data_IF_249097862969
#
_entry.id   IF_249097862969
#
_cell.length_a   1.000
_cell.length_b   1.000
_cell.length_c   1.000
_cell.angle_alpha   90.00
_cell.angle_beta   90.00
_cell.angle_gamma   90.00
#
_symmetry.space_group_name_H-M   'P 1'
#
loop_
_entity.id
_entity.type
_entity.pdbx_description
1 polymer ?
#
# COMPACT_ATOMS: atom_id res chain seq x y z
N UNK A 1 -20.27 -74.75 -28.70
CA UNK A 1 -20.41 -73.97 -29.07
C UNK A 1 -21.37 -72.57 -28.72
N UNK A 2 -22.34 -72.83 -28.83
CA UNK A 2 -23.39 -71.80 -28.83
C UNK A 2 -23.77 -71.29 -27.40
N UNK A 3 -23.43 -72.66 -26.05
CA UNK A 3 -23.57 -71.74 -25.18
C UNK A 3 -22.24 -71.18 -24.44
N UNK A 4 -21.02 -71.54 -24.62
CA UNK A 4 -20.00 -70.82 -24.59
C UNK A 4 -19.88 -69.23 -24.46
N UNK A 5 -20.70 -69.32 -25.85
CA UNK A 5 -20.56 -67.76 -26.50
C UNK A 5 -21.92 -67.00 -25.60
N UNK A 6 -23.38 -67.31 -25.16
CA UNK A 6 -23.77 -67.02 -24.46
C UNK A 6 -23.37 -66.58 -23.38
N UNK A 7 -22.44 -67.38 -22.48
CA UNK A 7 -21.88 -66.86 -21.13
C UNK A 7 -20.86 -65.75 -21.52
N UNK A 8 -19.42 -66.02 -22.57
CA UNK A 8 -19.28 -64.65 -23.00
C UNK A 8 -19.65 -63.44 -23.66
N UNK A 9 -20.73 -63.36 -23.85
CA UNK A 9 -21.38 -62.41 -23.97
C UNK A 9 -22.32 -61.43 -22.70
N UNK A 10 -22.67 -62.73 -21.96
CA UNK A 10 -23.48 -62.52 -20.52
C UNK A 10 -22.20 -61.56 -19.48
N UNK A 11 -21.14 -62.05 -19.79
CA UNK A 11 -19.57 -61.85 -18.56
C UNK A 11 -19.60 -60.60 -19.26
N UNK A 12 -19.31 -59.90 -20.42
CA UNK A 12 -19.02 -58.96 -21.29
C UNK A 12 -19.83 -57.89 -20.85
N UNK A 13 -21.12 -58.36 -20.90
CA UNK A 13 -22.43 -57.67 -20.64
C UNK A 13 -22.05 -56.80 -19.20
N UNK A 14 -21.60 -57.38 -18.34
CA UNK A 14 -21.43 -57.70 -16.72
C UNK A 14 -20.65 -56.83 -16.35
N UNK A 15 -19.35 -57.05 -16.94
CA UNK A 15 -17.89 -56.11 -16.75
C UNK A 15 -18.37 -54.63 -17.48
N UNK A 16 -19.11 -54.59 -18.46
CA UNK A 16 -19.19 -53.21 -19.41
C UNK A 16 -20.35 -52.53 -18.67
N UNK A 17 -21.36 -53.21 -17.86
CA UNK A 17 -22.42 -52.17 -16.73
C UNK A 17 -21.26 -52.09 -15.34
N UNK A 18 -20.52 -52.91 -14.96
CA UNK A 18 -19.66 -52.34 -13.98
C UNK A 18 -18.74 -51.49 -14.31
N UNK A 19 -18.47 -51.52 -15.38
CA UNK A 19 -17.20 -49.99 -15.54
C UNK A 19 -18.29 -48.56 -16.06
N UNK A 20 -19.23 -48.82 -16.56
CA UNK A 20 -20.53 -47.58 -16.58
C UNK A 20 -20.70 -47.48 -15.29
N UNK A 21 -21.41 -48.21 -14.05
CA UNK A 21 -21.43 -47.44 -12.57
C UNK A 21 -20.07 -47.54 -12.35
N UNK A 22 -19.06 -47.70 -12.12
CA UNK A 22 -17.70 -46.82 -11.84
C UNK A 22 -17.46 -45.30 -12.21
N UNK A 23 -17.32 -45.38 -13.79
CA UNK A 23 -17.21 -44.16 -14.35
C UNK A 23 -18.12 -43.40 -13.90
N UNK A 24 -19.58 -43.54 -13.66
CA UNK A 24 -20.55 -42.74 -13.22
C UNK A 24 -20.21 -42.50 -12.00
N UNK A 25 -19.34 -43.18 -11.11
CA UNK A 25 -19.26 -42.93 -9.89
C UNK A 25 -17.89 -41.55 -9.52
N UNK A 26 -17.21 -42.27 -10.22
CA UNK A 26 -15.77 -41.09 -10.60
C UNK A 26 -16.53 -40.02 -10.98
N UNK A 27 -16.98 -39.77 -11.84
CA UNK A 27 -17.64 -38.33 -12.95
C UNK A 27 -18.57 -37.93 -11.25
N UNK A 28 -19.34 -38.41 -10.63
CA UNK A 28 -19.87 -37.38 -9.06
C UNK A 28 -18.82 -37.61 -8.00
N UNK A 29 -17.56 -38.28 -8.01
CA UNK A 29 -17.05 -37.26 -7.17
C UNK A 29 -16.35 -36.33 -7.66
N UNK A 30 -15.77 -36.36 -8.95
CA UNK A 30 -14.81 -35.44 -9.63
C UNK A 30 -15.95 -33.81 -9.78
N UNK A 31 -17.04 -33.81 -10.26
CA UNK A 31 -18.01 -32.99 -9.92
C UNK A 31 -18.20 -32.52 -8.29
N UNK A 32 -18.05 -33.25 -7.62
CA UNK A 32 -18.16 -32.83 -5.87
C UNK A 32 -17.03 -32.11 -5.60
N UNK A 33 -15.69 -32.56 -5.79
CA UNK A 33 -14.11 -32.12 -5.88
C UNK A 33 -14.29 -30.81 -6.18
N UNK A 34 -14.35 -30.52 -7.63
CA UNK A 34 -14.51 -29.26 -8.61
C UNK A 34 -15.30 -28.61 -7.69
N UNK A 35 -16.80 -28.55 -7.28
CA UNK A 35 -17.59 -27.84 -6.47
C UNK A 35 -16.98 -27.44 -5.00
N UNK A 36 -16.70 -28.43 -4.46
CA UNK A 36 -15.92 -27.90 -2.94
C UNK A 36 -15.17 -27.31 -3.25
N UNK A 37 -13.93 -27.31 -4.20
CA UNK A 37 -12.67 -26.14 -4.30
C UNK A 37 -13.07 -24.65 -4.80
N UNK A 38 -14.36 -24.72 -5.92
CA UNK A 38 -14.50 -23.23 -6.10
C UNK A 38 -15.06 -22.54 -5.52
N UNK A 39 -15.94 -23.41 -4.20
CA UNK A 39 -16.21 -22.56 -2.83
C UNK A 39 -15.19 -22.47 -2.28
N UNK A 40 -14.26 -23.54 -2.35
CA UNK A 40 -13.11 -22.39 -1.18
C UNK A 40 -12.48 -21.63 -1.62
N UNK A 41 -11.94 -21.65 -3.08
CA UNK A 41 -11.33 -20.69 -3.53
C UNK A 41 -12.17 -19.24 -3.38
N UNK A 42 -13.63 -19.33 -3.43
CA UNK A 42 -14.51 -17.84 -3.71
C UNK A 42 -14.23 -17.54 -2.39
N UNK A 43 -14.51 -18.53 -1.14
CA UNK A 43 -13.88 -17.98 0.05
C UNK A 43 -12.95 -17.08 0.47
N UNK A 44 -11.45 -17.81 0.03
CA UNK A 44 -10.60 -17.15 0.43
C UNK A 44 -9.96 -15.71 -0.51
N UNK A 45 -11.05 -15.82 -1.87
CA UNK A 45 -10.65 -14.46 -2.15
C UNK A 45 -11.42 -13.35 -1.80
N UNK A 46 -12.43 -13.67 -1.30
CA UNK A 46 -13.42 -12.76 -0.51
C UNK A 46 -12.60 -12.38 0.62
N UNK A 47 -12.14 -13.30 1.46
CA UNK A 47 -10.71 -12.76 2.35
C UNK A 47 -9.86 -12.17 2.43
N UNK A 48 -9.48 -12.25 0.98
CA UNK A 48 -8.29 -11.18 0.55
C UNK A 48 -8.66 -9.85 0.31
N UNK A 49 -10.00 -9.87 -0.08
CA UNK A 49 -10.61 -8.89 -0.37
C UNK A 49 -10.91 -7.90 0.31
N UNK A 50 -11.18 -8.50 1.64
CA UNK A 50 -11.26 -7.62 2.86
C UNK A 50 -10.29 -7.02 3.37
N UNK A 51 -8.92 -8.27 3.73
CA UNK A 51 -7.97 -7.78 4.57
C UNK A 51 -7.29 -6.61 3.45
N UNK A 52 -6.86 -6.83 2.18
CA UNK A 52 -6.75 -5.75 1.36
C UNK A 52 -7.29 -4.40 1.46
N UNK A 53 -8.68 -4.45 1.48
CA UNK A 53 -10.03 -3.11 1.78
C UNK A 53 -9.83 -2.35 3.40
N UNK A 54 -9.27 -2.79 4.41
CA UNK A 54 -9.05 -2.93 5.72
C UNK A 54 -7.68 -2.26 5.84
N UNK A 55 -6.13 -3.02 5.26
CA UNK A 55 -4.80 -2.32 5.15
C UNK A 55 -4.74 -1.13 4.42
N UNK A 56 -5.66 -0.66 3.28
CA UNK A 56 -5.90 0.22 2.33
C UNK A 56 -6.50 1.68 3.43
N UNK A 57 -7.84 1.06 4.08
CA UNK A 57 -7.96 2.29 5.11
C UNK A 57 -7.45 2.47 5.98
N UNK A 58 -6.24 1.23 6.36
CA UNK A 58 -5.33 1.66 7.54
C UNK A 58 -4.54 2.57 7.20
N UNK A 59 -3.77 1.86 6.43
CA UNK A 59 -2.60 3.03 5.97
C UNK A 59 -3.13 4.20 4.80
N UNK A 60 -4.43 4.56 4.58
CA UNK A 60 -4.52 6.09 4.44
C UNK A 60 -4.64 6.53 5.79
N UNK A 61 -5.57 5.94 6.69
CA UNK A 61 -5.59 7.04 7.68
C UNK A 61 -4.02 7.11 8.48
N UNK A 62 -3.62 6.31 8.51
CA UNK A 62 -1.91 6.87 9.35
C UNK A 62 -1.48 7.67 8.35
N UNK A 63 -1.60 7.56 7.05
CA UNK A 63 -0.63 9.03 6.09
C UNK A 63 -1.75 10.07 6.30
N UNK A 64 -3.24 9.96 6.81
CA UNK A 64 -3.50 11.13 6.79
C UNK A 64 -2.93 11.94 8.55
N UNK A 65 -2.80 10.85 9.05
CA UNK A 65 -2.29 11.45 10.73
C UNK A 65 -1.01 11.96 10.28
N UNK A 66 0.27 11.29 9.42
CA UNK A 66 1.24 11.58 9.54
C UNK A 66 1.75 13.43 8.71
N UNK A 67 0.72 13.60 7.45
CA UNK A 67 0.39 14.43 7.11
C UNK A 67 0.29 15.47 8.11
N UNK A 68 -0.57 16.10 9.19
CA UNK A 68 -1.25 16.39 9.99
C UNK A 68 0.29 16.74 10.74
N UNK A 69 0.86 16.09 11.19
CA UNK A 69 2.28 16.02 12.23
C UNK A 69 2.94 16.48 11.30
N UNK A 70 3.31 16.78 10.04
CA UNK A 70 4.09 17.42 9.39
C UNK A 70 3.81 18.63 9.36
N UNK A 71 2.52 18.81 9.07
CA UNK A 71 2.12 20.30 9.02
C UNK A 71 2.33 21.33 9.82
N UNK A 72 2.06 20.10 11.53
CA UNK A 72 2.08 20.92 12.92
C UNK A 72 3.76 21.07 13.10
N UNK A 73 4.50 20.36 13.13
CA UNK A 73 6.03 20.46 12.71
C UNK A 73 6.46 21.48 11.71
N UNK A 74 5.92 21.76 11.06
CA UNK A 74 6.22 22.94 9.71
C UNK A 74 5.72 23.77 10.73
N UNK A 75 5.40 24.72 11.30
CA UNK A 75 4.34 25.78 11.94
C UNK A 75 5.25 25.84 13.64
N UNK A 76 5.21 24.97 13.58
CA UNK A 76 6.70 25.04 15.03
C UNK A 76 8.13 25.40 14.66
N UNK A 77 8.46 24.91 13.32
CA UNK A 77 9.72 24.99 13.14
C UNK A 77 9.76 26.73 13.26
N UNK A 78 8.86 27.17 12.14
CA UNK A 78 8.24 28.51 11.24
C UNK A 78 8.32 29.44 12.50
N UNK A 79 7.84 29.45 13.61
CA UNK A 79 7.81 29.58 14.99
C UNK A 79 8.76 29.94 15.75
N UNK A 80 9.83 28.80 15.56
CA UNK A 80 11.24 28.85 16.35
C UNK A 80 11.77 29.75 15.72
N UNK A 81 11.72 29.57 14.23
CA UNK A 81 12.47 30.90 13.31
C UNK A 81 12.58 31.91 13.57
N UNK A 82 11.03 32.31 14.17
CA UNK A 82 10.72 33.80 14.23
C UNK A 82 11.25 34.63 15.45
N UNK A 83 11.33 33.54 16.53
CA UNK A 83 11.90 33.52 17.89
C UNK A 83 13.16 33.47 18.14
N UNK A 84 14.26 32.99 17.27
CA UNK A 84 15.65 33.02 16.42
C UNK A 84 15.92 34.35 16.19
N UNK A 85 15.15 34.45 15.28
CA UNK A 85 15.56 35.73 14.64
C UNK A 85 15.13 37.62 15.21
N UNK A 86 14.18 37.18 16.46
CA UNK A 86 13.43 37.95 17.09
C UNK A 86 14.72 38.17 18.38
N UNK A 87 15.16 36.88 19.14
CA UNK A 87 16.30 36.91 20.01
C UNK A 87 17.79 37.70 19.25
N UNK A 88 17.87 37.42 18.30
CA UNK A 88 19.34 37.83 17.07
C UNK A 88 19.15 39.77 17.49
N UNK A 89 17.51 40.12 16.84
CA UNK A 89 16.98 41.50 16.61
C UNK A 89 17.30 42.13 18.22
N UNK A 90 17.28 41.43 19.15
CA UNK A 90 16.89 42.34 20.54
C UNK A 90 18.38 42.07 20.84
N UNK A 91 19.43 40.91 20.61
CA UNK A 91 20.60 40.98 21.25
C UNK A 91 21.43 42.29 20.25
N UNK A 92 21.07 42.39 19.27
CA UNK A 92 21.64 43.51 17.79
C UNK A 92 21.31 44.76 18.54
N UNK A 93 20.03 45.29 19.09
CA UNK A 93 19.84 46.05 19.62
C UNK A 93 20.66 46.88 21.37
N UNK A 94 20.52 45.78 21.72
CA UNK A 94 21.75 46.13 23.42
C UNK A 94 23.26 46.55 22.73
N UNK A 95 23.37 46.15 21.38
CA UNK A 95 24.63 46.90 20.65
C UNK A 95 25.69 45.72 20.88
N UNK A 96 25.75 44.91 21.57
CA UNK A 96 26.28 43.64 21.94
C UNK A 96 27.15 43.18 20.47
N UNK A 97 28.54 43.29 20.46
CA UNK A 97 28.84 43.33 18.69
C UNK A 97 28.86 41.54 19.05
N UNK A 98 28.94 40.98 17.67
CA UNK A 98 28.81 39.36 16.95
C UNK A 98 30.08 38.36 17.73
N UNK A 99 30.96 39.56 17.58
CA UNK A 99 32.50 38.96 17.95
C UNK A 99 32.98 38.97 19.78
N UNK A 100 31.97 39.32 19.98
CA UNK A 100 31.99 40.29 21.92
C UNK A 100 32.64 39.07 22.58
N UNK A 101 32.28 38.10 22.12
CA UNK A 101 32.88 36.48 23.06
C UNK A 101 34.51 36.33 22.29
N UNK A 102 34.64 37.03 21.17
CA UNK A 102 36.38 37.03 21.07
C UNK A 102 37.08 38.40 21.36
N UNK A 103 36.16 39.56 21.60
CA UNK A 103 36.98 40.40 21.84
C UNK A 103 37.99 40.09 22.85
N UNK A 104 39.16 41.06 22.98
CA UNK A 104 39.93 41.26 24.29
C UNK A 104 39.55 41.94 25.32
N UNK A 105 39.06 41.18 26.66
CA UNK A 105 37.86 42.21 27.53
C UNK A 105 36.83 41.52 27.69
N UNK A 106 35.85 40.62 26.40
CA UNK A 106 34.94 39.36 26.47
C UNK A 106 33.88 39.93 27.65
N UNK A 107 33.58 38.55 27.52
CA UNK A 107 32.38 38.61 29.53
C UNK A 107 32.99 39.69 30.56
N UNK A 108 34.16 39.33 30.96
CA UNK A 108 34.96 39.94 32.04
C UNK A 108 34.88 41.14 32.06
N UNK A 109 34.80 41.76 30.87
CA UNK A 109 34.66 43.75 31.39
C UNK A 109 32.95 44.02 31.48
N UNK A 110 32.19 43.19 30.94
CA UNK A 110 30.65 43.35 30.76
C UNK A 110 30.32 43.27 32.25
N UNK A 111 30.50 41.65 32.64
CA UNK A 111 30.32 41.07 34.02
C UNK A 111 30.83 41.90 35.31
N UNK A 112 32.17 42.29 35.37
CA UNK A 112 33.19 42.08 36.21
C UNK A 112 33.90 40.65 36.22
N UNK A 113 35.29 40.61 36.01
CA UNK A 113 36.34 39.07 36.23
C UNK A 113 35.79 38.65 38.07
N UNK A 114 35.28 37.13 37.43
CA UNK A 114 34.80 36.43 38.52
C UNK A 114 35.90 36.68 38.88
N UNK A 115 36.40 36.81 40.85
CA UNK A 115 37.40 37.18 41.39
C UNK A 115 38.11 35.27 41.79
N UNK A 116 39.21 35.41 41.92
CA UNK A 116 39.98 34.19 41.31
C UNK A 116 39.27 33.43 43.06
N UNK A 117 38.87 34.17 43.99
CA UNK A 117 38.50 33.47 45.13
C UNK A 117 37.21 32.56 45.24
N UNK A 118 36.57 33.07 44.14
CA UNK A 118 35.27 32.01 44.55
C UNK A 118 35.49 30.55 43.42
N UNK A 119 36.60 30.79 42.61
CA UNK A 119 36.50 29.78 41.74
C UNK A 119 37.23 28.31 42.20
N UNK A 120 36.74 28.27 43.78
CA UNK A 120 37.13 26.69 44.17
C UNK A 120 36.05 25.98 44.14
N UNK A 121 35.77 25.40 43.00
CA UNK A 121 34.82 24.33 42.43
C UNK A 121 34.45 23.94 41.44
N UNK A 122 35.60 24.60 39.96
CA UNK A 122 35.60 23.96 38.54
C UNK A 122 36.78 23.50 38.35
N UNK A 123 37.65 22.45 39.10
CA UNK A 123 38.48 21.57 38.02
C UNK A 123 38.25 21.40 36.63
N UNK A 124 38.67 22.25 35.91
CA UNK A 124 38.89 22.38 34.23
C UNK A 124 39.59 21.10 34.38
N UNK A 125 38.83 19.74 34.45
CA UNK A 125 40.15 18.98 34.27
C UNK A 125 40.96 18.45 33.00
N UNK A 126 41.87 19.31 31.98
CA UNK A 126 42.54 18.75 31.34
C UNK A 126 42.40 17.37 30.94
N UNK A 127 41.08 17.00 30.88
CA UNK A 127 40.95 15.57 30.16
C UNK A 127 41.74 15.92 28.88
N UNK A 128 42.75 15.27 28.31
CA UNK A 128 43.12 14.77 27.08
C UNK A 128 42.18 14.52 26.50
N UNK A 129 41.65 14.47 25.29
CA UNK A 129 41.01 13.46 24.52
C UNK A 129 41.49 12.22 24.34
N UNK A 130 41.19 11.22 25.29
CA UNK A 130 41.29 9.45 25.18
C UNK A 130 40.53 9.73 23.83
N UNK A 131 41.43 9.50 22.70
CA UNK A 131 40.61 8.97 21.18
C UNK A 131 39.78 8.19 21.86
N UNK A 132 38.55 8.05 21.73
CA UNK A 132 37.58 7.37 22.01
C UNK A 132 37.46 7.09 20.18
N UNK A 133 37.80 6.02 19.56
CA UNK A 133 37.60 5.45 18.54
C UNK A 133 36.52 5.43 18.70
N UNK A 134 35.48 6.07 17.98
CA UNK A 134 33.98 5.84 17.30
C UNK A 134 34.29 4.53 16.51
N UNK A 135 33.65 3.15 16.99
CA UNK A 135 33.46 1.59 16.37
C UNK A 135 32.99 1.92 15.00
N UNK A 136 33.27 2.44 14.15
CA UNK A 136 32.91 2.49 12.85
C UNK A 136 31.63 2.02 12.24
N UNK A 137 31.05 2.66 12.48
CA UNK A 137 29.41 1.92 11.60
C UNK A 137 29.44 1.49 10.35
N UNK A 138 29.83 0.76 10.04
CA UNK A 138 29.58 0.10 8.44
C UNK A 138 28.64 0.57 8.12
N UNK A 139 28.91 1.91 7.32
CA UNK A 139 28.24 1.93 6.21
C UNK A 139 27.73 1.33 4.77
N UNK A 140 27.06 0.27 5.32
CA UNK A 140 26.84 -0.88 4.35
C UNK A 140 26.65 -0.07 2.82
N UNK A 141 27.00 -0.67 1.94
CA UNK A 141 26.56 0.01 0.54
C UNK A 141 25.34 0.95 -0.10
N UNK A 142 26.29 1.88 -0.26
CA UNK A 142 25.09 3.25 -0.09
C UNK A 142 23.84 1.87 -1.76
N UNK A 143 22.92 2.57 -1.09
CA UNK A 143 21.70 2.01 -2.12
C UNK A 143 21.53 3.50 -3.11
N UNK A 144 22.04 3.02 -4.47
CA UNK A 144 22.03 4.18 -5.23
C UNK A 144 20.06 4.91 -5.33
N UNK A 145 20.22 6.22 -4.97
CA UNK A 145 19.15 6.71 -5.08
C UNK A 145 18.72 6.68 -6.50
N UNK A 146 17.66 6.74 -6.95
CA UNK A 146 16.91 7.02 -8.46
C UNK A 146 16.33 5.60 -8.94
N UNK A 147 14.91 5.53 -8.06
CA UNK A 147 14.28 4.66 -9.42
C UNK A 147 12.91 6.20 -9.06
N UNK A 148 13.07 6.36 -9.58
CA UNK A 148 11.87 7.69 -10.54
C UNK A 148 10.42 6.53 -10.59
N UNK A 149 9.44 6.82 -9.59
CA UNK A 149 7.88 6.20 -9.08
C UNK A 149 8.06 7.16 -10.80
N UNK A 150 7.29 6.88 -11.96
CA UNK A 150 6.54 7.34 -12.72
C UNK A 150 5.48 7.44 -12.27
N UNK A 151 4.43 8.77 -11.74
CA UNK A 151 2.83 8.52 -11.33
C UNK A 151 2.27 8.28 -12.55
N UNK A 152 1.98 6.72 -12.43
CA UNK A 152 1.11 6.24 -13.36
C UNK A 152 -0.48 6.61 -13.30
N UNK A 153 -0.75 7.90 -13.51
CA UNK A 153 -2.44 8.19 -13.61
C UNK A 153 -3.12 7.21 -14.58
N UNK A 154 -3.56 6.42 -13.80
CA UNK A 154 -4.37 5.56 -14.17
C UNK A 154 -5.86 6.33 -14.42
N UNK A 155 -6.19 7.49 -14.84
CA UNK A 155 -7.69 7.66 -15.12
C UNK A 155 -8.48 6.32 -15.24
N UNK A 156 -9.65 6.56 -13.63
CA UNK A 156 -10.80 6.16 -13.61
C UNK A 156 -11.34 5.62 -14.62
N UNK A 157 -11.49 4.50 -14.78
CA UNK A 157 -12.56 3.86 -15.94
C UNK A 157 -13.29 3.00 -15.01
N UNK A 158 -14.61 3.45 -14.03
CA UNK A 158 -15.65 3.02 -13.98
C UNK A 158 -16.09 1.69 -13.93
N UNK A 159 -16.19 0.32 -13.51
CA UNK A 159 -16.67 -0.20 -13.65
C UNK A 159 -17.82 -0.61 -13.22
N UNK A 160 -19.00 -0.10 -13.20
CA UNK A 160 -20.15 0.00 -13.15
C UNK A 160 -20.96 -1.32 -13.08
N UNK A 161 -20.73 -2.46 -12.12
CA UNK A 161 -21.47 -4.06 -12.53
C UNK A 161 -22.64 -3.58 -11.90
N UNK A 162 -23.53 -3.51 -13.15
CA UNK A 162 -25.27 -3.80 -12.68
C UNK A 162 -25.66 -5.30 -12.48
N UNK A 163 -26.11 -4.96 -10.81
CA UNK A 163 -26.89 -6.08 -11.00
C UNK A 163 -28.13 -6.11 -10.83
N UNK A 164 -28.46 -6.93 -12.54
CA UNK A 164 -29.92 -7.37 -12.12
C UNK A 164 -29.84 -8.82 -12.18
N UNK A 165 -30.46 -9.39 -11.51
CA UNK A 165 -30.65 -11.14 -10.55
C UNK A 165 -31.45 -11.13 -11.46
N UNK A 166 -31.48 -13.01 -11.89
CA UNK A 166 -32.70 -13.28 -12.02
C UNK A 166 -32.61 -14.73 -11.64
N UNK A 167 -33.02 -15.61 -10.68
CA UNK A 167 -33.56 -16.72 -9.72
C UNK A 167 -34.46 -17.14 -10.93
N UNK A 168 -33.81 -18.39 -11.26
CA UNK A 168 -34.89 -19.48 -11.81
C UNK A 168 -34.80 -20.53 -11.39
N UNK A 169 -35.35 -21.32 -10.82
CA UNK A 169 -34.85 -22.52 -9.89
C UNK A 169 -36.33 -23.40 -11.40
N UNK A 170 -36.04 -24.50 -12.31
CA UNK A 170 -36.47 -25.46 -12.60
C UNK A 170 -35.46 -26.44 -12.88
N UNK A 171 -36.26 -27.71 -13.08
CA UNK A 171 -35.60 -28.87 -13.30
C UNK A 171 -35.87 -29.36 -14.76
N UNK A 172 -35.88 -30.38 -14.98
CA UNK A 172 -34.87 -30.66 -16.43
C UNK A 172 -35.71 -31.46 -17.15
N UNK A 173 -35.61 -31.07 -18.64
CA UNK A 173 -36.14 -31.65 -20.18
C UNK A 173 -35.37 -31.45 -20.93
N UNK A 174 -34.78 -31.83 -21.86
CA UNK A 174 -34.34 -31.55 -23.30
C UNK A 174 -35.12 -31.85 -24.36
N UNK A 175 -35.00 -31.78 -25.92
CA UNK A 175 -34.04 -31.17 -26.37
C UNK A 175 -34.40 -30.31 -27.76
N UNK A 176 -33.79 -29.28 -27.86
CA UNK A 176 -34.07 -28.32 -29.00
C UNK A 176 -33.27 -26.54 -29.37
N UNK A 177 -32.31 -26.93 -29.75
CA UNK A 177 -31.66 -26.14 -30.37
C UNK A 177 -32.29 -25.43 -31.35
N UNK A 178 -32.62 -24.08 -31.36
CA UNK A 178 -32.49 -22.99 -32.43
C UNK A 178 -31.09 -22.16 -32.25
N UNK A 179 -30.18 -22.16 -32.91
CA UNK A 179 -29.39 -20.86 -32.70
C UNK A 179 -29.53 -19.60 -33.16
N UNK A 180 -29.90 -18.77 -31.54
CA UNK A 180 -30.24 -17.37 -31.72
C UNK A 180 -29.25 -16.63 -31.85
N UNK A 181 -29.06 -15.98 -33.36
CA UNK A 181 -28.08 -15.03 -33.76
C UNK A 181 -28.42 -13.97 -32.88
N UNK A 182 -26.94 -13.64 -32.19
CA UNK A 182 -26.98 -12.81 -31.19
C UNK A 182 -26.35 -11.43 -31.98
N UNK A 183 -27.49 -10.45 -32.65
CA UNK A 183 -27.42 -9.50 -33.62
C UNK A 183 -26.97 -8.42 -31.53
N UNK A 184 -25.85 -7.65 -31.87
CA UNK A 184 -25.41 -7.27 -31.24
C UNK A 184 -25.72 -5.40 -31.68
N UNK A 185 -26.17 -4.96 -31.26
CA UNK A 185 -27.04 -3.94 -31.51
C UNK A 185 -25.26 -2.48 -30.62
N UNK A 186 -24.64 -2.34 -31.35
CA UNK A 186 -23.63 -1.50 -30.99
C UNK A 186 -24.32 -0.06 -31.49
N UNK A 187 -24.58 0.70 -30.19
CA UNK A 187 -25.24 2.17 -29.95
C UNK A 187 -23.73 2.67 -29.92
N UNK A 188 -23.50 3.20 -31.22
CA UNK A 188 -22.50 4.37 -31.57
C UNK A 188 -22.24 5.36 -30.98
N UNK A 189 -22.49 6.12 -29.73
CA UNK A 189 -22.03 7.32 -28.63
C UNK A 189 -21.06 8.38 -29.63
N UNK A 190 -21.06 9.33 -30.55
CA UNK A 190 -20.27 10.26 -31.04
C UNK A 190 -20.16 11.20 -29.53
N UNK A 191 -18.47 11.25 -29.54
CA UNK A 191 -18.11 12.62 -29.07
C UNK A 191 -18.15 13.55 -29.49
N UNK A 192 -19.11 15.16 -28.92
CA UNK A 192 -19.53 16.10 -29.77
C UNK A 192 -17.96 16.58 -29.30
N UNK A 193 -17.12 17.30 -29.72
CA UNK A 193 -16.06 17.77 -29.65
C UNK A 193 -16.59 18.99 -30.34
N UNK A 194 -16.79 20.39 -29.67
CA UNK A 194 -17.02 21.32 -30.63
C UNK A 194 -15.85 22.76 -29.31
N UNK A 195 -15.14 22.72 -29.44
CA UNK A 195 -14.46 24.33 -30.62
C UNK A 195 -15.26 25.18 -29.66
N UNK A 196 -14.43 26.03 -29.01
CA UNK A 196 -14.29 27.09 -29.15
C UNK A 196 -15.60 28.78 -29.59
N UNK A 197 -16.20 29.02 -29.02
CA UNK A 197 -16.52 30.54 -29.59
C UNK A 197 -15.84 31.69 -28.90
N UNK A 198 -16.05 32.89 -29.09
CA UNK A 198 -15.70 34.47 -28.25
C UNK A 198 -16.83 35.01 -29.01
N UNK A 199 -17.08 35.91 -27.84
CA UNK A 199 -18.04 36.92 -28.10
C UNK A 199 -17.81 37.97 -26.93
N UNK A 200 -17.36 38.98 -27.58
CA UNK A 200 -17.05 40.76 -26.64
C UNK A 200 -15.84 40.71 -25.70
#
# INVERSE_FOLDING_TARGET
MTGIIREELGTMRRDFMTEVVALRGEIGVLRRDFTTEIVAVREEIGVLRRDFTTDIVALRDEIGVLRRDIGDLHTEVAALRGDVAGVRGNVGETGVPRDWWATAGGIDEFFGSVPEAEREGVEVGQEEPEEAGMPGVEVGPEVPEEAEIEENKLSEKNYQNQGAGESATDGPDGPGSPIRTVRTVVKSVVPTSDRCRPEL
#
